data_IF_801484094866
#
_entry.id   IF_801484094866
#
_cell.length_a   1.000
_cell.length_b   1.000
_cell.length_c   1.000
_cell.angle_alpha   90.00
_cell.angle_beta   90.00
_cell.angle_gamma   90.00
#
_symmetry.space_group_name_H-M   'P 1'
#
loop_
_entity.id
_entity.type
_entity.pdbx_description
1 polymer ?
#
# COMPACT_ATOMS: atom_id res chain seq x y z
N UNK A 1 -7.02 -3.46 -3.04
CA UNK A 1 -6.93 -4.80 -3.10
C UNK A 1 -5.54 -4.54 -3.00
N UNK A 2 -4.74 -6.28 -2.53
CA UNK A 2 -3.88 -6.61 -2.95
C UNK A 2 -3.00 -6.37 -4.28
N UNK A 3 -1.86 -6.10 -4.82
CA UNK A 3 -1.47 -6.72 -6.35
C UNK A 3 -1.52 -7.82 -6.44
N UNK A 4 -2.69 -7.98 -7.73
CA UNK A 4 -3.09 -9.29 -8.38
C UNK A 4 -3.09 -9.01 -9.72
N UNK A 5 -3.28 -9.82 -10.52
CA UNK A 5 -3.98 -9.89 -11.83
C UNK A 5 -5.33 -9.04 -12.20
N UNK A 6 -5.10 -7.96 -12.79
CA UNK A 6 -6.23 -6.69 -13.39
C UNK A 6 -6.63 -6.06 -11.89
N UNK A 7 -5.27 -5.97 -11.26
CA UNK A 7 -5.43 -4.75 -10.34
C UNK A 7 -4.67 -3.53 -10.53
N UNK A 8 -5.67 -2.04 -11.12
CA UNK A 8 -5.08 -0.93 -11.57
C UNK A 8 -3.60 -0.65 -10.63
N UNK A 9 -2.59 -0.64 -11.09
CA UNK A 9 -0.93 -0.53 -10.34
C UNK A 9 -0.99 1.15 -10.32
N UNK A 10 -1.45 1.98 -11.53
CA UNK A 10 -1.05 3.51 -12.13
C UNK A 10 -1.94 3.95 -12.58
N UNK A 11 -2.16 5.28 -12.63
CA UNK A 11 -2.84 5.77 -12.80
C UNK A 11 -2.24 7.44 -13.76
N UNK A 12 -2.42 7.77 -15.20
CA UNK A 12 -1.80 9.39 -15.70
C UNK A 12 -3.01 9.92 -16.59
N UNK A 13 -2.69 11.50 -16.28
CA UNK A 13 -3.32 12.32 -16.93
C UNK A 13 -3.02 12.04 -18.22
N UNK A 14 -3.98 12.20 -19.19
CA UNK A 14 -3.03 12.21 -20.95
C UNK A 14 -4.53 13.33 -21.12
N UNK A 15 -4.36 13.45 -22.69
CA UNK A 15 -4.92 14.82 -23.14
C UNK A 15 -6.84 14.39 -22.88
N UNK A 16 -6.55 13.55 -23.66
CA UNK A 16 -8.04 12.76 -23.71
C UNK A 16 -8.91 12.12 -22.08
N UNK A 17 -8.37 12.30 -21.64
CA UNK A 17 -8.34 11.34 -19.88
C UNK A 17 -7.75 10.74 -19.24
N UNK A 18 -7.68 10.08 -18.08
CA UNK A 18 -6.77 9.29 -17.26
C UNK A 18 -7.08 7.87 -17.34
N UNK A 19 -5.41 7.59 -18.14
CA UNK A 19 -5.00 6.27 -18.33
C UNK A 19 -4.96 4.94 -17.24
N UNK A 20 -5.20 4.49 -17.14
CA UNK A 20 -4.83 3.35 -16.27
C UNK A 20 -4.29 1.93 -16.69
N UNK A 21 -3.22 1.78 -15.84
CA UNK A 21 -2.14 0.55 -16.05
C UNK A 21 -2.57 -0.26 -15.01
N UNK A 22 -2.98 -1.60 -15.68
CA UNK A 22 -3.31 -2.82 -14.97
C UNK A 22 -2.58 -4.07 -14.81
N UNK A 23 -2.23 -4.58 -13.76
CA UNK A 23 -1.17 -5.80 -13.94
C UNK A 23 -2.03 -6.63 -14.24
N UNK A 24 -1.05 -7.39 -15.28
CA UNK A 24 -1.39 -8.64 -16.17
C UNK A 24 -1.19 -10.07 -14.98
N UNK A 25 -1.41 -11.12 -15.44
CA UNK A 25 -1.69 -12.62 -15.26
C UNK A 25 0.19 -12.71 -15.02
N UNK A 26 1.01 -12.17 -15.43
CA UNK A 26 2.92 -12.08 -15.36
C UNK A 26 2.89 -10.90 -14.21
N UNK A 27 2.02 -10.28 -13.76
CA UNK A 27 2.28 -9.15 -12.96
C UNK A 27 2.89 -8.13 -13.74
N UNK A 28 3.19 -7.87 -14.77
CA UNK A 28 3.46 -6.78 -15.63
C UNK A 28 2.57 -6.16 -15.56
N UNK A 29 3.10 -4.55 -16.30
CA UNK A 29 2.07 -3.42 -16.19
C UNK A 29 1.61 -3.65 -18.02
N UNK A 30 0.38 -3.66 -17.94
CA UNK A 30 -0.62 -3.45 -18.81
C UNK A 30 -1.68 -2.60 -19.33
N UNK A 31 -1.64 -1.21 -20.69
CA UNK A 31 -2.21 -0.81 -20.97
C UNK A 31 -3.69 -1.10 -20.77
N UNK A 32 -4.63 -0.32 -19.27
CA UNK A 32 -5.77 -0.36 -18.71
C UNK A 32 -6.72 0.44 -20.14
N UNK A 33 -8.05 0.81 -19.53
CA UNK A 33 -8.41 1.82 -20.40
C UNK A 33 -8.35 3.24 -19.86
N UNK A 34 -8.69 4.21 -21.10
CA UNK A 34 -8.53 5.53 -20.65
C UNK A 34 -10.32 6.29 -20.45
N UNK A 35 -9.96 6.59 -19.42
CA UNK A 35 -11.28 7.00 -18.82
C UNK A 35 -11.82 8.44 -18.31
N UNK A 36 -12.94 9.14 -17.87
CA UNK A 36 -13.22 10.68 -18.35
C UNK A 36 -13.38 9.92 -16.41
N UNK A 37 -12.44 10.97 -15.64
CA UNK A 37 -12.82 10.61 -13.93
C UNK A 37 -14.22 11.37 -13.62
N UNK A 38 -14.55 12.35 -14.20
CA UNK A 38 -15.93 13.05 -13.83
C UNK A 38 -16.81 12.00 -14.00
N UNK A 39 -17.47 11.25 -14.96
CA UNK A 39 -18.19 10.41 -14.81
C UNK A 39 -17.99 8.91 -15.36
N UNK A 40 -16.66 8.49 -14.95
CA UNK A 40 -16.62 6.69 -15.44
C UNK A 40 -16.40 6.42 -17.05
N UNK A 41 -16.96 7.53 -18.10
CA UNK A 41 -17.01 6.90 -19.48
C UNK A 41 -15.52 6.79 -19.89
N UNK A 42 -15.20 4.98 -20.44
CA UNK A 42 -14.39 4.90 -20.82
C UNK A 42 -14.32 5.94 -22.44
N UNK A 43 -13.26 6.51 -22.39
CA UNK A 43 -12.93 7.26 -23.91
C UNK A 43 -11.82 6.29 -24.98
N UNK A 44 -11.31 5.33 -24.46
CA UNK A 44 -10.32 4.61 -24.92
C UNK A 44 -10.18 3.51 -24.44
N UNK A 45 -10.64 1.81 -25.08
CA UNK A 45 -10.48 0.94 -24.79
C UNK A 45 -8.54 0.57 -24.74
N UNK A 46 -8.17 -0.20 -23.20
CA UNK A 46 -6.78 -0.99 -23.41
C UNK A 46 -6.99 -2.63 -23.61
N UNK A 47 -6.16 -2.96 -23.00
CA UNK A 47 -5.78 -4.29 -23.57
C UNK A 47 -5.96 -5.42 -22.34
N UNK A 48 -6.56 -4.68 -21.18
CA UNK A 48 -6.59 -5.57 -19.52
C UNK A 48 -7.90 -4.51 -19.19
N UNK A 49 -8.63 -6.04 -18.43
CA UNK A 49 -9.85 -5.34 -17.85
C UNK A 49 -9.18 -5.58 -16.07
N UNK A 50 -10.15 -4.67 -15.68
CA UNK A 50 -9.71 -3.77 -14.05
C UNK A 50 -10.71 -5.13 -13.21
N UNK A 51 -10.46 -6.00 -12.07
CA UNK A 51 -10.85 -5.58 -10.77
C UNK A 51 -11.11 -5.59 -9.75
N UNK A 52 -10.29 -4.35 -9.65
CA UNK A 52 -9.68 -3.20 -8.15
C UNK A 52 -8.86 -3.07 -8.48
N UNK A 53 -8.39 -2.02 -7.65
CA UNK A 53 -7.53 -0.61 -7.51
C UNK A 53 -6.12 -1.23 -6.21
N UNK A 54 -4.60 -1.33 -6.58
CA UNK A 54 -3.65 -1.56 -5.74
C UNK A 54 -3.76 -0.31 -4.97
N UNK A 55 -2.85 0.08 -3.88
CA UNK A 55 -2.33 0.81 -3.02
C UNK A 55 -1.48 1.80 -3.97
N UNK A 56 -0.73 1.43 -4.84
CA UNK A 56 0.15 2.18 -5.76
C UNK A 56 -1.05 2.72 -6.43
N UNK A 57 -1.69 2.31 -7.00
CA UNK A 57 -2.80 2.72 -8.01
C UNK A 57 -3.48 3.77 -7.11
N UNK A 58 -4.02 3.62 -6.29
CA UNK A 58 -5.08 4.53 -4.95
C UNK A 58 -3.86 5.65 -5.13
N UNK A 59 -2.63 5.92 -4.69
CA UNK A 59 -1.70 7.04 -4.46
C UNK A 59 -1.74 7.53 -5.78
N UNK A 60 -1.58 6.85 -7.15
CA UNK A 60 -1.44 7.87 -8.67
C UNK A 60 -2.80 8.08 -8.72
N UNK A 61 -3.81 7.72 -8.53
CA UNK A 61 -5.37 8.36 -8.20
C UNK A 61 -5.41 9.51 -7.65
N UNK A 62 -5.13 9.41 -6.54
CA UNK A 62 -5.21 10.70 -5.71
C UNK A 62 -4.24 11.53 -6.06
N UNK A 63 -3.19 11.72 -6.29
CA UNK A 63 -2.31 12.56 -6.64
C UNK A 63 -2.85 13.24 -8.01
N UNK A 64 -2.83 12.53 -9.26
CA UNK A 64 -3.63 13.21 -10.19
C UNK A 64 -5.23 13.70 -9.80
N UNK A 65 -5.97 12.99 -9.25
CA UNK A 65 -7.12 13.93 -8.45
C UNK A 65 -6.87 15.04 -7.93
N UNK A 66 -5.89 15.33 -7.22
CA UNK A 66 -5.76 17.02 -6.09
C UNK A 66 -4.68 17.89 -7.39
N UNK A 67 -4.51 17.13 -8.54
CA UNK A 67 -2.91 17.81 -9.23
C UNK A 67 -4.43 17.77 -10.30
N UNK A 68 -5.28 17.74 -10.97
CA UNK A 68 -6.18 18.28 -11.74
C UNK A 68 -7.43 19.08 -11.10
N UNK A 69 -7.72 18.73 -10.24
CA UNK A 69 -8.61 20.00 -9.49
C UNK A 69 -10.08 18.98 -9.06
N UNK A 70 -10.34 18.05 -9.41
CA UNK A 70 -11.16 17.23 -9.38
C UNK A 70 -11.24 16.85 -7.45
N UNK A 71 -10.33 16.72 -6.79
CA UNK A 71 -9.81 16.59 -5.31
C UNK A 71 -8.95 18.37 -5.00
N UNK A 72 -10.13 19.07 -5.21
CA UNK A 72 -9.74 20.33 -4.59
C UNK A 72 -9.54 20.49 -3.12
N UNK A 73 -10.01 19.91 -2.01
CA UNK A 73 -9.51 19.81 -0.50
C UNK A 73 -9.88 18.09 -0.35
N UNK A 74 -9.05 17.79 -0.10
CA UNK A 74 -9.02 16.11 0.92
C UNK A 74 -10.17 16.47 2.31
N UNK A 75 -10.86 15.49 2.33
CA UNK A 75 -11.18 13.97 1.62
C UNK A 75 -11.92 14.35 0.30
N UNK A 76 -12.72 15.73 0.22
CA UNK A 76 -13.87 16.29 -0.97
C UNK A 76 -13.88 15.92 -2.45
N UNK A 77 -14.17 15.11 -3.11
CA UNK A 77 -14.74 14.80 -5.13
C UNK A 77 -15.20 15.70 -5.48
N UNK A 78 -15.30 16.26 -6.20
CA UNK A 78 -16.02 17.55 -6.57
C UNK A 78 -16.23 16.70 -8.32
N UNK A 79 -17.35 15.69 -8.34
CA UNK A 79 -17.58 14.81 -9.47
C UNK A 79 -19.09 14.88 -9.15
N UNK A 80 -20.00 14.88 -10.47
CA UNK A 80 -21.98 14.69 -10.25
C UNK A 80 -21.91 13.99 -9.32
N UNK A 81 -21.42 12.59 -9.06
CA UNK A 81 -21.98 11.70 -7.51
C UNK A 81 -20.89 11.49 -6.56
N UNK A 82 -19.99 12.56 -6.82
CA UNK A 82 -19.06 12.41 -5.53
C UNK A 82 -17.62 11.76 -5.28
N UNK A 83 -17.17 10.67 -6.64
CA UNK A 83 -16.90 10.00 -6.45
C UNK A 83 -15.64 10.08 -7.62
N UNK A 84 -14.40 9.55 -7.65
CA UNK A 84 -13.76 9.64 -8.73
C UNK A 84 -13.52 8.29 -9.27
N UNK A 85 -14.24 8.26 -10.69
CA UNK A 85 -13.94 7.25 -11.55
C UNK A 85 -13.01 6.69 -11.95
N UNK A 86 -12.64 5.29 -12.17
CA UNK A 86 -11.42 4.80 -12.83
C UNK A 86 -12.32 3.59 -13.39
N UNK A 87 -11.45 2.58 -14.66
CA UNK A 87 -12.17 1.86 -15.13
C UNK A 87 -12.87 0.35 -15.10
N UNK A 88 -13.77 0.35 -15.28
CA UNK A 88 -14.81 -1.08 -14.95
C UNK A 88 -15.64 -0.62 -14.00
N UNK A 89 -16.06 0.67 -13.29
CA UNK A 89 -16.80 1.21 -12.61
C UNK A 89 -15.71 0.54 -11.15
N UNK A 90 -14.89 0.91 -11.30
CA UNK A 90 -13.68 0.88 -10.10
C UNK A 90 -13.88 2.51 -9.40
N UNK A 91 -13.97 2.69 -8.22
CA UNK A 91 -14.51 4.36 -7.86
C UNK A 91 -13.60 4.09 -6.87
N UNK A 92 -13.04 5.18 -6.56
CA UNK A 92 -12.79 5.79 -5.09
C UNK A 92 -13.49 6.93 -4.54
N UNK A 93 -14.10 6.68 -3.25
CA UNK A 93 -14.74 7.46 -2.34
C UNK A 93 -14.21 8.58 -1.86
N UNK A 94 -14.75 9.64 -0.87
CA UNK A 94 -14.60 10.70 0.14
C UNK A 94 -13.79 9.56 1.05
N UNK A 95 -14.42 8.59 1.34
CA UNK A 95 -14.33 7.78 2.60
C UNK A 95 -12.61 7.09 2.39
N UNK A 96 -12.67 6.72 1.46
CA UNK A 96 -10.91 5.99 1.04
C UNK A 96 -9.79 7.39 0.44
N UNK A 97 -10.39 8.11 0.12
CA UNK A 97 -9.33 9.15 0.47
C UNK A 97 -8.77 9.54 1.90
N UNK A 98 -10.02 9.55 2.63
CA UNK A 98 -9.79 9.94 4.04
C UNK A 98 -8.73 9.20 4.87
N UNK A 99 -9.18 7.61 4.51
CA UNK A 99 -8.20 6.39 4.77
C UNK A 99 -7.27 6.49 4.64
N UNK A 100 -6.55 6.59 3.17
CA UNK A 100 -5.62 6.39 2.69
C UNK A 100 -5.18 7.91 3.15
N UNK A 101 -5.69 8.80 3.20
CA UNK A 101 -5.11 10.38 3.88
C UNK A 101 -4.54 9.78 4.76
N UNK A 102 -5.09 9.18 6.21
CA UNK A 102 -4.51 9.22 7.63
C UNK A 102 -3.07 8.06 7.46
N UNK A 103 -3.30 6.91 6.39
CA UNK A 103 -1.66 6.56 6.03
C UNK A 103 -0.52 7.05 5.51
N UNK A 104 -1.25 7.98 4.95
CA UNK A 104 -0.37 9.41 4.06
C UNK A 104 0.42 10.00 5.12
N UNK A 105 -0.56 11.07 5.99
CA UNK A 105 -0.20 12.09 7.22
C UNK A 105 0.91 10.79 8.25
N UNK A 106 0.50 10.07 8.30
CA UNK A 106 0.86 9.12 9.31
C UNK A 106 2.47 8.98 8.68
N UNK A 107 2.85 8.43 7.63
CA UNK A 107 4.25 8.56 7.24
C UNK A 107 5.03 9.80 7.39
N UNK A 108 4.30 11.13 6.65
CA UNK A 108 5.10 12.17 7.14
C UNK A 108 4.87 12.86 7.78
N UNK A 109 4.02 12.77 9.14
CA UNK A 109 4.15 12.94 10.70
C UNK A 109 5.49 12.17 11.13
N UNK A 110 5.86 10.80 10.38
CA UNK A 110 6.22 10.31 11.61
C UNK A 110 8.40 10.45 10.40
N UNK A 111 8.54 10.90 9.32
CA UNK A 111 9.55 11.19 8.34
C UNK A 111 10.27 12.51 9.09
N UNK A 112 8.96 13.48 9.46
CA UNK A 112 9.41 15.12 9.54
C UNK A 112 9.64 15.33 11.19
N UNK A 113 9.10 14.04 12.47
CA UNK A 113 9.49 13.54 13.60
C UNK A 113 11.10 13.58 14.02
N UNK A 114 11.51 12.60 12.87
CA UNK A 114 12.83 11.61 12.98
C UNK A 114 13.97 12.86 12.03
N UNK A 115 13.30 13.63 11.20
CA UNK A 115 14.14 14.99 11.21
C UNK A 115 14.58 16.08 11.97
N UNK A 116 13.02 16.40 12.94
CA UNK A 116 13.03 17.20 13.92
C UNK A 116 14.26 16.88 15.43
N UNK A 117 13.69 15.31 15.62
CA UNK A 117 14.79 14.85 16.61
C UNK A 117 16.06 14.57 16.13
N UNK A 118 16.52 14.53 14.73
CA UNK A 118 18.04 14.47 14.23
C UNK A 118 18.67 15.50 14.77
N UNK A 119 18.21 17.11 14.60
CA UNK A 119 17.96 18.46 14.70
C UNK A 119 18.34 18.77 13.25
N UNK A 120 17.64 17.95 12.28
CA UNK A 120 17.88 17.92 10.70
C UNK A 120 16.38 18.77 10.16
N UNK A 121 15.99 19.08 9.21
CA UNK A 121 15.06 19.32 8.34
C UNK A 121 14.66 18.87 7.41
N UNK A 122 13.74 19.05 6.51
CA UNK A 122 12.96 18.60 5.23
C UNK A 122 14.58 18.78 4.06
N UNK A 123 14.93 20.38 4.33
CA UNK A 123 16.19 20.98 3.67
C UNK A 123 17.21 19.99 3.04
N UNK A 124 17.39 19.42 4.36
CA UNK A 124 19.11 18.70 4.60
C UNK A 124 19.19 16.93 3.99
N UNK A 125 17.74 16.74 3.50
CA UNK A 125 17.93 14.93 3.25
C UNK A 125 17.44 15.70 1.21
N UNK A 126 18.53 14.83 0.95
CA UNK A 126 18.94 15.19 -0.83
C UNK A 126 18.52 13.70 -1.27
N UNK A 127 19.06 12.69 -0.78
CA UNK A 127 18.60 11.06 -1.46
C UNK A 127 17.63 10.37 -0.83
N UNK A 128 16.45 10.02 -1.20
CA UNK A 128 15.21 9.08 -0.71
C UNK A 128 15.62 7.59 -0.67
N UNK A 129 15.39 7.05 -0.07
CA UNK A 129 15.72 5.66 -0.89
C UNK A 129 13.98 5.08 -0.31
N UNK A 130 13.31 4.22 -1.48
CA UNK A 130 12.43 3.94 -1.27
C UNK A 130 12.22 2.36 -1.55
N UNK A 131 12.03 1.77 -0.49
CA UNK A 131 12.27 -0.14 -0.37
C UNK A 131 10.55 -0.78 0.17
N UNK A 132 10.43 -1.85 -0.47
CA UNK A 132 9.26 -3.18 0.13
C UNK A 132 8.69 -2.66 -1.39
N UNK A 133 7.60 -3.56 -1.16
CA UNK A 133 6.62 -3.94 -2.30
C UNK A 133 6.48 -2.60 -3.05
N UNK A 134 5.40 -1.73 -2.05
CA UNK A 134 4.66 -0.60 -2.72
C UNK A 134 5.74 0.57 -2.90
N UNK A 135 6.95 0.80 -2.44
CA UNK A 135 7.97 1.53 -2.39
C UNK A 135 8.78 1.40 -3.93
N UNK A 136 9.34 0.09 -4.70
CA UNK A 136 9.39 -0.17 -5.44
C UNK A 136 8.25 -0.01 -6.53
N UNK A 137 7.17 -0.34 -6.95
CA UNK A 137 5.95 -0.29 -7.94
C UNK A 137 5.42 1.15 -7.89
N UNK A 138 5.43 1.86 -6.59
CA UNK A 138 4.94 3.26 -6.67
C UNK A 138 5.52 4.22 -7.81
N UNK A 139 5.08 4.90 -8.24
CA UNK A 139 5.78 6.37 -8.78
C UNK A 139 6.26 7.49 -8.11
N UNK A 140 7.48 7.30 -7.99
CA UNK A 140 8.33 8.09 -7.23
C UNK A 140 7.88 9.90 -7.04
N UNK A 141 7.60 10.02 -8.18
CA UNK A 141 7.50 11.46 -8.46
C UNK A 141 6.10 11.91 -7.71
N UNK A 142 5.03 11.03 -8.01
CA UNK A 142 3.78 10.65 -7.13
C UNK A 142 3.65 10.77 -6.06
N UNK A 143 4.76 9.82 -5.38
CA UNK A 143 4.45 9.71 -3.99
C UNK A 143 5.08 11.31 -3.25
N UNK A 144 6.35 11.48 -4.07
CA UNK A 144 6.94 12.63 -3.38
C UNK A 144 5.47 13.58 -3.33
N UNK A 145 5.16 14.06 -4.32
CA UNK A 145 3.91 15.13 -4.29
C UNK A 145 2.68 14.60 -3.71
N UNK A 146 2.43 13.81 -3.17
CA UNK A 146 1.80 13.20 -2.06
C UNK A 146 2.24 13.52 -0.91
N UNK A 147 3.82 13.65 -1.03
CA UNK A 147 4.27 13.96 0.39
C UNK A 147 4.59 12.78 1.53
N UNK A 148 4.35 11.61 0.29
CA UNK A 148 4.92 10.26 1.44
C UNK A 148 6.58 9.95 1.41
N UNK A 149 7.26 11.17 0.28
CA UNK A 149 8.32 11.08 0.54
C UNK A 149 9.01 12.30 1.07
N UNK A 150 10.11 12.89 1.66
CA UNK A 150 10.66 13.73 2.00
C UNK A 150 10.82 15.09 0.94
N UNK A 151 10.39 16.41 1.38
CA UNK A 151 10.33 17.26 0.19
C UNK A 151 11.49 17.91 0.03
N UNK A 152 12.32 18.05 0.42
CA UNK A 152 13.64 18.38 0.10
C UNK A 152 14.76 17.24 -0.90
N UNK A 153 14.34 16.01 -1.22
CA UNK A 153 14.85 14.76 -1.69
C UNK A 153 14.82 15.29 -3.13
N UNK A 154 15.84 15.08 -3.94
CA UNK A 154 16.17 15.50 -5.46
C UNK A 154 16.39 14.40 -5.96
N UNK A 155 17.10 13.10 -5.03
CA UNK A 155 17.41 11.74 -5.63
C UNK A 155 16.83 11.02 -5.28
N UNK A 156 15.68 10.05 -6.17
CA UNK A 156 15.11 8.89 -5.26
C UNK A 156 15.65 7.92 -5.88
N UNK A 157 15.47 6.66 -4.98
CA UNK A 157 16.15 5.87 -5.39
C UNK A 157 15.06 4.43 -4.89
N UNK A 158 14.45 3.85 -6.10
CA UNK A 158 13.51 2.59 -5.89
C UNK A 158 14.66 1.33 -5.80
N UNK A 159 14.74 0.51 -4.60
CA UNK A 159 14.48 -0.86 -4.37
C UNK A 159 13.46 -1.61 -3.86
N UNK A 160 13.53 -3.10 -4.55
CA UNK A 160 13.01 -3.79 -4.19
C UNK A 160 12.64 -4.52 -2.69
N UNK A 161 12.46 -5.36 -2.44
CA UNK A 161 12.53 -6.25 -0.70
C UNK A 161 13.87 -6.41 0.13
N UNK A 162 14.41 -4.83 0.53
CA UNK A 162 15.88 -5.28 1.34
C UNK A 162 16.16 -6.05 1.95
N UNK A 163 14.68 -6.70 2.99
CA UNK A 163 14.81 -7.92 4.01
C UNK A 163 14.75 -8.79 3.30
N UNK A 164 14.26 -9.19 2.13
CA UNK A 164 14.47 -10.59 1.56
C UNK A 164 16.17 -10.72 0.42
N UNK A 165 16.77 -9.63 0.28
CA UNK A 165 18.23 -9.19 -0.05
C UNK A 165 18.94 -9.14 0.97
N UNK A 166 18.57 -8.77 2.25
CA UNK A 166 19.50 -9.40 3.17
C UNK A 166 19.61 -10.77 3.56
N UNK A 167 18.31 -11.11 3.95
CA UNK A 167 17.90 -12.84 4.07
C UNK A 167 19.00 -13.31 3.36
N UNK A 168 18.85 -13.31 2.11
CA UNK A 168 19.87 -13.71 0.74
C UNK A 168 21.26 -13.50 1.14
N UNK A 169 21.39 -12.76 1.17
CA UNK A 169 23.24 -12.00 1.70
C UNK A 169 23.69 -13.11 2.88
N UNK A 170 22.88 -13.30 3.45
CA UNK A 170 22.97 -14.06 5.04
C UNK A 170 23.17 -15.52 4.54
N UNK A 171 22.13 -16.24 3.77
CA UNK A 171 22.23 -17.36 3.47
C UNK A 171 23.11 -17.87 2.47
N UNK A 172 23.56 -16.64 1.55
CA UNK A 172 24.70 -16.61 0.85
C UNK A 172 26.42 -17.05 1.71
N UNK A 173 26.07 -16.29 2.55
CA UNK A 173 27.61 -16.34 3.39
C UNK A 173 28.49 -15.35 3.48
N UNK A 174 27.48 -13.83 2.50
CA UNK A 174 28.70 -11.90 2.28
C UNK A 174 28.17 -11.90 2.94
N UNK A 175 27.47 -11.90 4.20
CA UNK A 175 27.01 -11.08 5.48
C UNK A 175 26.99 -12.31 6.66
N UNK A 176 27.90 -11.66 7.29
CA UNK A 176 27.49 -12.62 8.72
C UNK A 176 26.62 -11.89 10.11
N UNK A 177 26.11 -12.99 10.34
CA UNK A 177 25.07 -12.67 11.74
C UNK A 177 25.49 -11.96 12.99
N UNK A 178 26.89 -12.03 13.12
CA UNK A 178 27.31 -11.00 13.67
C UNK A 178 27.59 -9.76 13.33
N UNK A 179 27.86 -9.40 12.38
CA UNK A 179 27.89 -8.42 11.92
C UNK A 179 26.72 -7.71 11.84
N UNK A 180 26.09 -8.09 11.83
CA UNK A 180 24.33 -7.66 11.83
C UNK A 180 23.77 -7.37 13.49
N UNK A 181 24.21 -7.93 13.94
CA UNK A 181 24.04 -8.11 15.59
C UNK A 181 24.76 -6.48 16.20
N UNK A 182 25.94 -6.53 16.11
CA UNK A 182 27.42 -5.22 16.21
C UNK A 182 26.55 -4.04 15.01
N UNK A 183 26.57 -4.18 14.62
CA UNK A 183 25.70 -3.11 13.32
C UNK A 183 24.31 -2.86 14.07
N UNK A 184 23.12 -3.20 14.45
CA UNK A 184 22.02 -3.15 15.05
C UNK A 184 22.50 -2.50 16.48
N UNK A 185 23.02 -2.88 17.30
CA UNK A 185 23.69 -2.31 18.76
C UNK A 185 23.90 -0.78 18.47
N UNK A 186 24.94 0.01 17.46
CA UNK A 186 25.14 1.18 16.96
C UNK A 186 23.58 2.07 16.68
N UNK A 187 23.06 0.97 15.85
CA UNK A 187 21.28 1.76 16.33
C UNK A 187 20.51 1.85 16.75
N UNK A 188 20.52 1.16 18.01
CA UNK A 188 19.77 1.38 19.31
C UNK A 188 19.85 2.24 20.35
N UNK A 189 21.04 3.50 20.13
CA UNK A 189 21.24 4.49 21.20
C UNK A 189 20.03 5.72 20.79
N UNK A 190 19.27 5.60 19.82
CA UNK A 190 18.24 6.61 19.74
C UNK A 190 17.25 6.29 18.87
N UNK A 191 16.30 5.57 19.92
CA UNK A 191 14.75 5.43 19.27
C UNK A 191 13.67 6.34 19.71
N UNK A 192 12.97 7.03 18.64
CA UNK A 192 11.86 8.04 18.65
C UNK A 192 10.49 7.34 19.28
N UNK A 193 9.87 7.52 19.83
CA UNK A 193 8.36 6.66 20.11
C UNK A 193 7.67 7.79 19.92
N UNK A 194 7.25 7.74 19.05
CA UNK A 194 5.55 8.45 18.39
C UNK A 194 4.61 8.57 19.37
N UNK A 195 4.40 7.62 19.75
CA UNK A 195 3.29 7.43 20.67
C UNK A 195 3.09 8.67 21.80
N UNK A 196 4.69 8.81 22.56
CA UNK A 196 5.04 9.98 23.20
C UNK A 196 5.61 11.37 22.85
N UNK A 197 5.85 11.08 21.16
CA UNK A 197 6.34 12.74 21.03
C UNK A 197 5.55 13.64 20.47
N UNK A 198 5.55 14.87 21.27
CA UNK A 198 4.33 16.38 21.49
C UNK A 198 4.82 16.48 19.77
N UNK A 199 6.20 16.39 18.81
CA UNK A 199 6.17 16.63 17.41
C UNK A 199 5.57 15.96 16.81
N UNK A 200 5.31 14.17 17.04
CA UNK A 200 4.35 13.42 16.33
C UNK A 200 3.09 14.02 16.31
N UNK A 201 2.76 14.36 17.49
CA UNK A 201 1.11 14.64 17.54
C UNK A 201 0.58 15.71 16.94
N UNK A 202 1.87 16.84 17.12
CA UNK A 202 1.66 18.12 16.38
C UNK A 202 1.60 18.13 14.81
N UNK A 203 2.50 17.51 14.36
CA UNK A 203 2.24 17.11 12.90
C UNK A 203 1.65 16.33 12.24
N UNK A 204 1.07 15.07 13.11
CA UNK A 204 -0.53 14.49 12.60
C UNK A 204 -1.76 15.15 13.34
N UNK A 205 -1.48 16.20 13.72
CA UNK A 205 -2.65 16.73 13.59
C UNK A 205 -2.95 17.82 12.59
N UNK A 206 -1.87 18.36 11.97
CA UNK A 206 -1.52 18.91 10.46
C UNK A 206 -2.13 18.03 9.56
N UNK A 207 -1.92 16.69 9.06
CA UNK A 207 -1.73 16.04 8.33
C UNK A 207 -3.37 15.43 8.58
N UNK A 208 -3.77 15.03 9.53
CA UNK A 208 -5.25 14.37 9.74
C UNK A 208 -6.28 15.75 9.69
N UNK A 209 -5.89 17.10 9.60
CA UNK A 209 -6.61 18.20 8.94
C UNK A 209 -6.82 18.56 7.67
N UNK A 210 -5.26 18.29 7.06
CA UNK A 210 -5.18 18.43 5.33
C UNK A 210 -5.82 17.31 4.62
N UNK A 211 -5.88 16.20 5.58
CA UNK A 211 -6.64 14.40 4.16
C UNK A 211 -7.73 14.74 4.90
N UNK A 212 -8.39 14.83 6.00
CA UNK A 212 -9.46 14.33 6.74
C UNK A 212 -10.50 15.82 6.89
N UNK A 213 -10.17 16.60 7.10
CA UNK A 213 -11.01 18.13 7.49
C UNK A 213 -10.77 18.99 6.28
N UNK A 214 -10.61 18.70 5.36
CA UNK A 214 -10.64 20.11 4.19
C UNK A 214 -9.73 20.89 4.41
N UNK A 215 -8.68 21.14 5.21
CA UNK A 215 -7.30 22.17 5.48
C UNK A 215 -6.94 22.09 3.71
N UNK A 216 -6.81 23.11 3.54
CA UNK A 216 -5.80 23.33 2.64
C UNK A 216 -4.76 23.77 2.70
N UNK A 217 -3.20 22.73 1.44
CA UNK A 217 -2.44 22.70 1.70
C UNK A 217 -1.32 23.76 1.78
N UNK A 218 -2.07 25.17 1.13
CA UNK A 218 -1.23 26.61 1.41
C UNK A 218 -1.22 26.85 2.93
N UNK A 219 -2.22 26.40 3.99
CA UNK A 219 -2.27 26.45 5.48
C UNK A 219 -1.39 25.67 6.36
N UNK A 220 -0.38 24.87 5.46
CA UNK A 220 0.79 23.83 5.86
C UNK A 220 1.37 24.35 6.95
N UNK A 221 2.34 25.37 6.45
CA UNK A 221 3.32 25.91 6.90
C UNK A 221 2.65 27.21 8.00
N UNK A 222 1.41 27.83 7.67
CA UNK A 222 1.35 28.33 9.26
C UNK A 222 0.80 27.14 10.38
N UNK A 223 0.02 26.17 10.10
CA UNK A 223 -0.28 25.46 11.40
C UNK A 223 1.25 25.06 11.54
N UNK A 224 2.11 24.78 10.81
CA UNK A 224 3.63 24.61 11.21
C UNK A 224 4.24 25.64 12.16
N UNK A 225 4.06 26.78 11.92
CA UNK A 225 3.84 27.68 13.11
C UNK A 225 3.90 27.75 13.97
N UNK A 226 2.57 27.83 14.23
CA UNK A 226 1.96 27.81 15.67
C UNK A 226 2.75 26.87 16.61
N UNK A 227 3.11 25.28 16.46
CA UNK A 227 4.31 24.23 17.39
C UNK A 227 5.61 24.97 17.16
N UNK A 228 6.06 26.33 16.37
CA UNK A 228 7.76 26.51 16.15
C UNK A 228 8.29 25.57 15.45
N UNK A 229 7.69 24.84 14.79
CA UNK A 229 7.99 24.02 13.43
C UNK A 229 8.65 24.68 12.51
N UNK A 230 9.76 24.26 11.42
CA UNK A 230 10.01 24.79 10.60
C UNK A 230 9.20 24.81 9.54
N UNK A 231 8.89 25.86 8.29
CA UNK A 231 8.38 25.57 7.55
C UNK A 231 8.64 24.24 6.16
N UNK A 232 7.73 23.68 5.70
CA UNK A 232 8.11 22.53 4.35
C UNK A 232 9.10 22.80 3.44
N UNK A 233 10.03 22.40 3.37
CA UNK A 233 11.02 22.87 1.71
C UNK A 233 9.91 22.26 0.60
N UNK A 234 10.27 23.24 -0.50
CA UNK A 234 9.85 23.19 -1.59
C UNK A 234 10.28 21.64 -2.46
N UNK A 235 9.53 21.12 -3.04
CA UNK A 235 10.08 19.85 -3.95
C UNK A 235 10.29 20.58 -4.98
N UNK A 236 11.66 19.93 -5.05
CA UNK A 236 12.78 20.36 -6.10
C UNK A 236 11.66 19.82 -8.28
N UNK A 237 11.81 20.97 -8.82
CA UNK A 237 11.82 20.69 -10.07
C UNK A 237 12.55 19.49 -10.91
N UNK A 238 14.01 19.52 -10.60
CA UNK A 238 14.34 18.90 -11.23
C UNK A 238 14.92 17.73 -10.08
N UNK A 239 13.91 16.31 -9.77
CA UNK A 239 14.12 15.05 -9.18
C UNK A 239 14.62 14.23 -10.16
N UNK A 240 15.73 13.58 -10.05
CA UNK A 240 15.80 11.99 -10.67
C UNK A 240 15.38 10.94 -9.85
N UNK A 241 14.58 10.19 -10.54
CA UNK A 241 14.61 8.90 -10.24
C UNK A 241 15.25 7.57 -10.66
N UNK A 242 16.17 6.90 -9.90
CA UNK A 242 16.97 5.46 -9.97
C UNK A 242 15.57 4.34 -9.49
N UNK A 243 15.84 3.50 -10.44
CA UNK A 243 15.38 2.29 -10.15
C UNK A 243 16.68 1.01 -10.19
N UNK A 244 16.59 1.07 -8.98
CA UNK A 244 17.77 -0.07 -8.63
C UNK A 244 17.26 -2.00 -8.67
N UNK A 245 16.27 -2.19 -8.86
CA UNK A 245 15.46 -3.17 -9.08
C UNK A 245 13.96 -3.50 -9.69
N UNK A 246 14.37 -4.36 -10.98
CA UNK A 246 13.08 -4.39 -11.65
C UNK A 246 12.05 -4.82 -11.11
N UNK A 247 11.82 -5.92 -9.80
CA UNK A 247 10.93 -6.70 -8.89
C UNK A 247 11.43 -6.63 -7.83
N UNK A 248 10.34 -6.44 -7.02
CA UNK A 248 10.30 -7.13 -5.26
C UNK A 248 11.28 -7.77 -4.81
N UNK A 249 11.26 -9.08 -5.12
CA UNK A 249 12.22 -10.16 -5.03
C UNK A 249 13.16 -10.16 -6.34
N UNK A 250 14.53 -10.33 -5.54
CA UNK A 250 15.76 -10.29 -6.32
C UNK A 250 15.39 -11.55 -7.57
N UNK A 251 16.17 -11.43 -8.27
CA UNK A 251 16.32 -12.93 -9.60
C UNK A 251 16.93 -14.06 -8.59
N UNK A 252 16.04 -15.11 -8.64
CA UNK A 252 16.84 -16.45 -8.05
C UNK A 252 17.63 -17.31 -9.19
N UNK A 253 17.22 -16.85 -10.76
CA UNK A 253 18.12 -17.34 -11.59
C UNK A 253 19.02 -17.85 -11.40
N UNK A 254 20.05 -16.80 -10.60
CA UNK A 254 21.49 -16.85 -11.08
C UNK A 254 21.92 -17.16 -9.50
N UNK A 255 21.26 -17.88 -8.45
CA UNK A 255 21.14 -18.17 -7.15
C UNK A 255 21.00 -19.53 -6.75
N UNK A 256 22.07 -20.07 -5.55
CA UNK A 256 21.64 -21.37 -5.30
C UNK A 256 20.24 -21.37 -4.17
N UNK A 257 19.70 -19.96 -3.82
CA UNK A 257 18.82 -19.81 -3.38
C UNK A 257 17.71 -19.84 -3.72
N UNK A 258 16.49 -20.77 -3.35
CA UNK A 258 14.92 -21.22 -4.42
C UNK A 258 14.32 -19.94 -3.39
N UNK A 259 13.20 -19.82 -3.50
CA UNK A 259 11.89 -19.14 -3.11
C UNK A 259 10.92 -20.59 -2.91
N UNK A 260 10.67 -20.90 -1.82
CA UNK A 260 9.55 -22.13 -1.48
C UNK A 260 8.12 -21.05 -1.21
N UNK A 261 7.34 -21.99 -1.43
CA UNK A 261 5.91 -20.93 -0.80
C UNK A 261 6.19 -21.65 0.55
N UNK A 262 5.84 -21.16 1.19
CA UNK A 262 5.74 -21.34 2.94
C UNK A 262 4.26 -20.25 3.30
N UNK A 263 3.66 -20.97 4.31
CA UNK A 263 2.34 -20.49 4.47
C UNK A 263 2.02 -21.26 5.66
N UNK A 264 1.53 -20.68 6.80
CA UNK A 264 0.60 -21.54 8.24
C UNK A 264 -0.51 -21.71 7.21
N UNK A 265 -1.20 -22.63 6.99
CA UNK A 265 -2.51 -23.01 6.68
C UNK A 265 -3.30 -23.91 8.00
N UNK A 266 -4.49 -23.05 8.14
CA UNK A 266 -5.29 -23.55 9.24
C UNK A 266 -5.77 -24.88 8.77
N UNK A 267 -6.06 -25.98 9.30
CA UNK A 267 -7.09 -26.73 8.65
C UNK A 267 -7.65 -27.86 9.80
N UNK A 268 -9.10 -27.62 9.90
CA UNK A 268 -10.02 -28.52 10.65
C UNK A 268 -10.93 -29.22 9.68
N UNK A 269 -11.64 -30.11 10.37
CA UNK A 269 -12.68 -31.28 9.94
C UNK A 269 -14.35 -30.03 10.15
N UNK A 270 -15.07 -29.99 9.18
CA UNK A 270 -16.45 -29.65 9.59
C UNK A 270 -17.20 -30.50 9.11
N UNK A 271 -17.98 -30.64 10.35
CA UNK A 271 -19.45 -31.47 10.96
C UNK A 271 -20.23 -30.86 10.46
N UNK A 272 -21.51 -31.23 9.46
CA UNK A 272 -22.45 -30.80 8.61
C UNK A 272 -22.22 -29.75 7.77
N UNK A 273 -21.15 -29.74 7.60
CA UNK A 273 -21.00 -28.44 5.80
C UNK A 273 -21.32 -29.25 5.02
N UNK A 274 -22.45 -29.26 4.12
CA UNK A 274 -23.08 -29.69 2.24
C UNK A 274 -22.22 -29.21 1.21
N UNK A 275 -20.84 -28.51 2.09
CA UNK A 275 -20.15 -28.63 0.82
C UNK A 275 -20.81 -27.48 -0.23
N UNK A 276 -21.70 -26.31 0.05
CA UNK A 276 -22.13 -25.24 -0.83
C UNK A 276 -21.46 -24.07 -1.28
N UNK A 277 -19.86 -24.50 -1.18
CA UNK A 277 -19.07 -23.83 -1.18
C UNK A 277 -19.18 -22.16 -0.88
N UNK A 278 -20.03 -21.66 -0.77
CA UNK A 278 -20.48 -20.05 -0.12
C UNK A 278 -19.35 -19.03 0.59
N UNK A 279 -19.17 -20.03 1.54
CA UNK A 279 -18.05 -19.35 2.22
C UNK A 279 -16.81 -18.94 1.49
N UNK A 280 -16.55 -20.10 0.57
CA UNK A 280 -15.45 -19.76 -0.58
C UNK A 280 -15.39 -18.51 -1.10
N UNK A 281 -16.98 -18.47 -1.84
CA UNK A 281 -17.07 -17.41 -3.12
C UNK A 281 -17.10 -15.96 -2.21
N UNK A 282 -17.37 -15.80 -1.08
CA UNK A 282 -17.24 -14.82 0.08
C UNK A 282 -15.96 -14.57 0.68
N UNK A 283 -15.20 -15.12 0.35
CA UNK A 283 -14.14 -14.53 1.26
C UNK A 283 -13.25 -13.84 0.10
N UNK A 284 -13.33 -12.29 0.35
CA UNK A 284 -12.61 -11.65 -0.62
C UNK A 284 -11.10 -11.74 -0.95
N UNK A 285 -10.30 -11.84 0.40
CA UNK A 285 -8.95 -12.39 0.19
C UNK A 285 -8.75 -13.76 -0.95
N UNK A 286 -9.52 -14.89 -1.17
CA UNK A 286 -9.65 -16.54 -1.91
C UNK A 286 -8.66 -17.00 -0.97
N UNK A 287 -8.74 -16.74 0.45
CA UNK A 287 -8.26 -17.25 1.59
C UNK A 287 -8.41 -18.67 1.93
N UNK A 288 -9.59 -19.20 1.76
CA UNK A 288 -10.40 -20.38 2.00
C UNK A 288 -10.64 -21.07 1.17
N UNK A 289 -10.54 -22.45 1.18
CA UNK A 289 -10.55 -23.25 0.44
C UNK A 289 -11.56 -24.60 1.21
N UNK A 290 -12.73 -25.56 0.74
CA UNK A 290 -13.05 -26.82 1.33
C UNK A 290 -12.60 -27.59 0.74
N UNK A 291 -12.47 -28.60 1.09
CA UNK A 291 -12.33 -29.92 0.61
C UNK A 291 -13.15 -30.66 0.96
N UNK A 292 -13.75 -31.41 -0.06
CA UNK A 292 -14.59 -32.82 0.42
C UNK A 292 -14.02 -34.25 0.12
N UNK A 293 -13.92 -34.62 1.84
CA UNK A 293 -13.23 -35.85 1.89
C UNK A 293 -14.26 -37.12 1.59
N UNK A 294 -13.90 -38.16 2.25
CA UNK A 294 -14.57 -39.26 2.39
C UNK A 294 -15.38 -39.44 3.43
N UNK A 295 -14.96 -38.73 4.62
CA UNK A 295 -15.97 -38.64 6.25
C UNK A 295 -16.37 -37.34 6.33
N UNK A 296 -16.31 -36.38 5.30
CA UNK A 296 -16.65 -35.22 5.68
C UNK A 296 -16.09 -34.54 5.01
N UNK A 297 -16.44 -32.64 5.26
CA UNK A 297 -15.42 -31.69 4.49
C UNK A 297 -14.44 -31.26 5.46
N UNK A 298 -13.50 -30.67 5.28
CA UNK A 298 -12.72 -30.09 5.51
C UNK A 298 -12.02 -28.54 5.01
N UNK A 299 -12.20 -27.65 5.85
CA UNK A 299 -10.92 -26.38 5.37
C UNK A 299 -9.67 -26.39 5.93
N UNK A 300 -9.52 -25.37 4.33
CA UNK A 300 -7.56 -24.89 4.85
C UNK A 300 -8.02 -23.48 4.38
N UNK A 301 -7.52 -22.77 5.21
CA UNK A 301 -7.38 -21.33 5.34
C UNK A 301 -5.96 -20.77 5.34
N UNK A 302 -5.64 -20.35 4.18
CA UNK A 302 -3.71 -19.43 3.99
C UNK A 302 -3.98 -18.42 5.42
N UNK A 303 -3.83 -18.30 6.71
CA UNK A 303 -3.43 -17.75 7.40
C UNK A 303 -2.75 -16.32 6.61
N UNK A 304 -1.62 -16.07 5.61
CA UNK A 304 -1.18 -15.11 5.18
C UNK A 304 -2.58 -14.03 4.66
N UNK A 305 -2.74 -14.93 3.88
CA UNK A 305 -4.19 -14.34 3.61
C UNK A 305 -5.65 -13.78 4.14
N UNK A 306 -5.89 -14.41 5.24
CA UNK A 306 -7.23 -14.27 5.68
C UNK A 306 -7.24 -12.69 6.82
N UNK A 307 -8.55 -12.50 6.31
CA UNK A 307 -8.54 -10.87 7.04
C UNK A 307 -8.87 -11.43 8.57
N UNK A 308 -8.81 -12.21 9.07
CA UNK A 308 -8.16 -12.96 10.24
C UNK A 308 -10.26 -12.35 11.26
N UNK A 309 -9.94 -12.67 12.23
CA UNK A 309 -11.51 -12.00 13.26
C UNK A 309 -12.02 -10.61 12.79
N UNK A 310 -11.28 -9.94 12.38
CA UNK A 310 -12.26 -8.95 11.86
C UNK A 310 -13.41 -9.42 10.89
N UNK A 311 -12.56 -9.79 9.80
CA UNK A 311 -13.50 -10.55 8.44
C UNK A 311 -13.96 -11.52 8.75
N UNK A 312 -14.58 -12.85 9.20
CA UNK A 312 -15.64 -13.59 9.62
C UNK A 312 -16.67 -13.65 8.32
N UNK A 313 -16.52 -12.84 7.10
CA UNK A 313 -17.67 -13.30 6.43
C UNK A 313 -18.00 -14.64 6.03
N UNK A 314 -17.07 -15.75 5.77
CA UNK A 314 -17.23 -17.02 5.85
C UNK A 314 -17.98 -17.48 6.63
N UNK A 315 -17.99 -17.13 7.59
CA UNK A 315 -18.82 -17.90 8.91
C UNK A 315 -20.15 -17.12 8.42
N UNK A 316 -20.04 -16.02 8.62
CA UNK A 316 -21.79 -15.55 8.81
C UNK A 316 -22.39 -15.83 7.09
N UNK A 317 -21.75 -16.57 6.33
CA UNK A 317 -22.54 -16.63 5.08
C UNK A 317 -23.13 -18.49 5.01
N UNK A 318 -22.28 -19.10 5.96
CA UNK A 318 -22.75 -20.16 6.15
C UNK A 318 -24.03 -20.41 6.36
N UNK A 319 -24.80 -21.12 5.80
CA UNK A 319 -26.33 -21.57 6.10
C UNK A 319 -26.43 -22.27 6.59
N UNK A 320 -25.36 -23.70 7.37
CA UNK A 320 -25.66 -24.55 8.42
C UNK A 320 -25.03 -23.75 9.80
N UNK A 321 -24.33 -22.72 9.28
CA UNK A 321 -23.40 -22.33 10.48
C UNK A 321 -22.77 -23.30 11.17
N UNK A 322 -21.64 -24.18 10.47
CA UNK A 322 -20.87 -25.20 10.98
C UNK A 322 -19.62 -24.68 10.91
N UNK A 323 -19.35 -23.20 10.27
CA UNK A 323 -17.95 -22.95 9.70
C UNK A 323 -17.54 -22.18 11.14
N UNK A 324 -16.44 -22.20 11.94
CA UNK A 324 -15.69 -21.66 12.99
C UNK A 324 -14.52 -21.82 13.07
N UNK A 325 -13.80 -20.93 12.51
CA UNK A 325 -12.14 -20.43 12.36
C UNK A 325 -11.25 -20.55 13.83
N UNK A 326 -12.10 -20.02 15.20
CA UNK A 326 -11.69 -20.03 16.23
C UNK A 326 -11.42 -21.34 16.85
N UNK A 327 -12.39 -22.73 16.80
CA UNK A 327 -12.43 -23.49 17.01
C UNK A 327 -12.25 -25.27 16.76
N UNK A 328 -11.40 -25.41 15.40
CA UNK A 328 -11.43 -26.70 14.71
C UNK A 328 -9.82 -27.17 16.56
N UNK A 329 -10.08 -28.46 16.98
CA UNK A 329 -9.19 -29.00 17.42
C UNK A 329 -7.78 -29.27 15.64
N UNK A 330 -6.92 -28.59 16.06
CA UNK A 330 -6.10 -28.98 14.97
C UNK A 330 -5.77 -30.74 14.95
N UNK A 331 -6.25 -30.92 13.60
CA UNK A 331 -5.30 -32.27 12.88
C UNK A 331 -4.25 -32.23 12.59
N UNK A 332 -3.41 -33.36 13.63
CA UNK A 332 -1.57 -33.56 13.26
C UNK A 332 -1.90 -34.01 12.10
#
# INVERSE_FOLDING_TARGET
MLAAPGAISDVDIVEDGWKCTVLDKSMIDTEGDTVDPMDGRTVRKGKAEAIGITGTGTVAALYDGIKSGIIPTCPNINTPDGKLHLMNGINITSHDVDEAGKAIGAMRAGFLTLLHEAGMWTGDVKTAYMSGASGLYVDAVKALGLGMVVPGATHLIQFGNTSIEMARRIAMGTIDMEFLKQFAQKLKATHCMFATSETFKQIYSIEYSVWCTGMPMSMYDEMLGIYNLPPLGKPSEDVSVERKSMTDLPDTDKCPVKVIESGTFLTARIDGCIYCRKCMKECPEKALTIVKGPSGCSFRVDSARCGGTACRRCERVCPQKVLHLDGGKPTA
#
